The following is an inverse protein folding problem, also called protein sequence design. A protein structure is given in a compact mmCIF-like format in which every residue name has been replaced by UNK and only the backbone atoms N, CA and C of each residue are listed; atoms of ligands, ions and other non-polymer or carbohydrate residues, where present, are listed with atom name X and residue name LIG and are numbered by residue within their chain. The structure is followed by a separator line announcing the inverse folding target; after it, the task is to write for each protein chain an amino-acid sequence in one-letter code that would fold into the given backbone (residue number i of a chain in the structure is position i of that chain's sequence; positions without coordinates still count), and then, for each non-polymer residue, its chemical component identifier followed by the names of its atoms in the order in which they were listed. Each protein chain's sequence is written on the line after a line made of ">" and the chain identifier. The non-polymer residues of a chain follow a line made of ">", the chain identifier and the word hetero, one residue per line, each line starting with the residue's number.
data_IF_969220913621
#
_entry.id   IF_969220913621
#
_cell.length_a   1.000
_cell.length_b   1.000
_cell.length_c   1.000
_cell.angle_alpha   90.00
_cell.angle_beta   90.00
_cell.angle_gamma   90.00
#
_symmetry.space_group_name_H-M   'P 1'
#
loop_
_entity.id
_entity.type
_entity.pdbx_description
1 polymer ?
#
# COMPACT_ATOMS: atom_id res chain seq x y z
N UNK A 1 -26.34 17.21 -14.73
CA UNK A 1 -26.22 18.35 -14.08
C UNK A 1 -25.17 18.32 -13.29
N UNK A 2 -24.37 17.59 -12.31
CA UNK A 2 -23.40 17.60 -11.42
C UNK A 2 -21.98 18.05 -12.53
N UNK A 3 -21.97 17.33 -13.61
CA UNK A 3 -21.08 17.10 -14.23
C UNK A 3 -20.04 18.76 -14.61
N UNK A 4 -21.34 19.42 -15.26
CA UNK A 4 -20.31 20.40 -15.71
C UNK A 4 -20.22 21.62 -14.50
N UNK A 5 -20.42 21.25 -13.31
CA UNK A 5 -19.82 22.10 -11.88
C UNK A 5 -18.63 21.77 -11.87
N UNK A 6 -18.33 20.67 -11.78
CA UNK A 6 -16.49 20.05 -11.06
C UNK A 6 -15.83 20.33 -12.18
N UNK A 7 -15.83 20.38 -13.60
CA UNK A 7 -15.02 20.66 -14.31
C UNK A 7 -14.77 22.20 -14.18
N UNK A 8 -15.68 22.90 -14.30
CA UNK A 8 -15.92 24.19 -13.77
C UNK A 8 -15.04 24.80 -12.30
N UNK A 9 -15.50 23.70 -11.46
CA UNK A 9 -14.33 24.23 -10.51
C UNK A 9 -12.93 24.09 -10.28
N UNK A 10 -12.71 22.79 -11.45
CA UNK A 10 -11.05 22.93 -11.09
C UNK A 10 -10.33 23.32 -12.26
N UNK A 11 -11.42 23.94 -13.40
CA UNK A 11 -11.01 24.70 -14.21
C UNK A 11 -10.60 26.35 -13.67
N UNK A 12 -11.56 26.78 -12.75
CA UNK A 12 -11.47 27.97 -11.72
C UNK A 12 -10.45 27.89 -10.55
N UNK A 13 -10.47 26.88 -9.91
CA UNK A 13 -9.27 26.59 -8.80
C UNK A 13 -8.01 26.44 -9.55
N UNK A 14 -7.87 25.94 -10.59
CA UNK A 14 -6.49 26.05 -11.50
C UNK A 14 -6.58 27.29 -12.14
N UNK A 15 -7.44 28.68 -12.77
CA UNK A 15 -6.98 29.97 -13.20
C UNK A 15 -6.64 30.56 -12.37
N UNK A 16 -7.36 30.43 -10.63
CA UNK A 16 -6.40 31.75 -9.44
C UNK A 16 -5.85 30.68 -8.96
N UNK A 17 -5.04 29.81 -9.06
CA UNK A 17 -3.82 29.50 -8.65
C UNK A 17 -2.08 30.04 -9.95
N UNK A 18 -3.18 29.56 -11.19
CA UNK A 18 -2.10 30.40 -11.99
C UNK A 18 -2.67 31.52 -11.79
N UNK A 19 -3.37 32.29 -11.75
CA UNK A 19 -3.28 33.93 -11.38
C UNK A 19 -2.18 34.39 -10.31
N UNK A 20 -2.43 33.75 -9.26
CA UNK A 20 -1.96 33.55 -7.68
C UNK A 20 -0.48 33.31 -8.14
N UNK A 21 0.05 32.75 -8.54
CA UNK A 21 1.44 32.03 -9.00
C UNK A 21 2.20 32.79 -10.49
N UNK A 22 1.04 34.02 -11.12
CA UNK A 22 1.77 34.49 -11.48
C UNK A 22 1.54 34.57 -13.44
N UNK A 23 0.90 33.68 -13.70
CA UNK A 23 1.19 32.87 -14.87
C UNK A 23 -0.16 33.67 -15.61
N UNK A 24 0.09 35.00 -16.68
CA UNK A 24 -1.02 35.53 -17.09
C UNK A 24 -0.64 35.22 -18.91
N UNK A 25 -0.82 33.44 -19.22
CA UNK A 25 -1.02 33.29 -20.59
C UNK A 25 -2.47 33.03 -21.32
N UNK A 26 -2.11 32.98 -22.90
CA UNK A 26 -3.78 32.87 -23.19
C UNK A 26 -4.01 32.05 -24.22
N UNK A 27 -2.97 31.24 -23.77
CA UNK A 27 -2.54 29.29 -24.45
C UNK A 27 -2.78 28.08 -23.76
N UNK A 28 -3.96 28.02 -23.25
CA UNK A 28 -3.60 26.63 -22.28
C UNK A 28 -4.07 25.68 -22.80
N UNK A 29 -2.85 24.56 -23.20
CA UNK A 29 -3.32 23.23 -23.34
C UNK A 29 -3.32 22.23 -22.45
N UNK A 30 -4.17 21.74 -22.07
CA UNK A 30 -4.14 21.05 -20.97
C UNK A 30 -5.00 19.31 -20.94
N UNK A 31 -4.55 18.72 -20.37
CA UNK A 31 -5.68 17.58 -20.89
C UNK A 31 -5.60 16.26 -19.41
N UNK A 32 -6.62 16.54 -19.61
CA UNK A 32 -7.25 15.50 -18.27
C UNK A 32 -7.94 14.09 -18.52
N UNK A 33 -7.65 13.47 -17.14
CA UNK A 33 -8.79 12.62 -17.26
C UNK A 33 -8.88 11.90 -16.25
N UNK A 34 -10.62 11.73 -16.57
CA UNK A 34 -11.46 11.55 -14.93
C UNK A 34 -11.50 9.83 -14.61
N UNK A 35 -11.22 8.88 -13.54
CA UNK A 35 -11.77 7.56 -12.79
C UNK A 35 -11.99 7.84 -11.85
N UNK A 36 -13.07 6.95 -11.73
CA UNK A 36 -13.71 6.30 -10.45
C UNK A 36 -12.98 5.56 -9.50
N UNK A 37 -12.75 5.42 -8.31
CA UNK A 37 -11.91 4.46 -7.54
C UNK A 37 -12.75 4.01 -6.89
N UNK A 38 -13.73 2.79 -6.51
CA UNK A 38 -14.14 2.70 -5.15
C UNK A 38 -13.55 1.95 -3.64
N UNK A 39 -12.82 3.58 -2.96
CA UNK A 39 -12.54 3.43 -1.88
C UNK A 39 -12.59 4.91 -1.48
N UNK A 40 -12.59 4.96 -0.43
CA UNK A 40 -12.41 5.93 0.42
C UNK A 40 -11.38 7.31 -0.35
N UNK A 41 -11.86 8.39 -0.11
CA UNK A 41 -10.59 9.54 -0.73
C UNK A 41 -9.39 9.80 0.05
N UNK A 42 -9.14 9.31 1.31
CA UNK A 42 -8.18 9.56 1.97
C UNK A 42 -7.08 8.41 1.50
N UNK A 43 -7.77 6.93 1.31
CA UNK A 43 -7.22 5.90 0.96
C UNK A 43 -6.39 6.35 -0.74
N UNK A 44 -7.32 7.11 -1.36
CA UNK A 44 -6.40 8.01 -2.94
C UNK A 44 -5.34 9.02 -2.67
N UNK A 45 -5.48 9.48 -1.65
CA UNK A 45 -4.61 10.52 -1.18
C UNK A 45 -3.15 9.73 -0.87
N UNK A 46 -3.14 9.27 0.15
CA UNK A 46 -2.19 8.17 0.69
C UNK A 46 -1.78 7.59 -0.35
N UNK A 47 -2.29 7.44 -1.24
CA UNK A 47 -0.99 6.79 -2.94
C UNK A 47 -0.77 7.84 -3.20
N UNK A 48 -1.31 8.87 -3.87
CA UNK A 48 -0.67 9.99 -4.67
C UNK A 48 0.62 10.34 -3.89
N UNK A 49 0.38 10.66 -1.91
CA UNK A 49 1.50 10.88 -1.39
C UNK A 49 2.77 10.06 -1.67
N UNK A 50 2.16 8.52 -1.78
CA UNK A 50 3.58 7.32 -1.30
C UNK A 50 4.19 7.48 -3.21
N UNK A 51 3.10 7.22 -3.83
CA UNK A 51 3.74 7.38 -5.68
C UNK A 51 4.42 8.93 -5.88
N UNK A 52 4.57 9.81 -5.65
CA UNK A 52 5.08 10.92 -5.40
C UNK A 52 5.89 11.90 -5.01
N UNK A 53 6.09 11.65 -3.70
CA UNK A 53 6.57 11.68 -2.39
C UNK A 53 7.97 11.60 -2.70
N UNK A 54 8.67 10.61 -3.34
CA UNK A 54 9.84 10.34 -3.56
C UNK A 54 10.21 10.14 -5.35
N UNK A 55 9.63 10.51 -6.24
CA UNK A 55 9.54 10.98 -7.59
C UNK A 55 10.16 11.72 -8.14
N UNK A 56 10.26 11.48 -9.50
CA UNK A 56 11.20 13.20 -10.45
C UNK A 56 9.85 13.96 -10.49
N UNK A 57 9.11 14.38 -9.62
CA UNK A 57 8.47 15.45 -9.69
C UNK A 57 8.76 16.67 -8.70
N UNK A 58 8.94 17.45 -8.44
CA UNK A 58 8.59 18.65 -7.65
C UNK A 58 7.27 19.09 -7.14
N UNK A 59 6.92 18.26 -6.04
CA UNK A 59 5.79 18.95 -5.06
C UNK A 59 5.93 20.39 -5.31
N UNK A 60 4.77 21.44 -5.27
CA UNK A 60 5.12 22.60 -5.54
C UNK A 60 3.40 22.71 -3.92
N UNK A 61 2.48 22.47 -4.07
CA UNK A 61 1.68 22.87 -3.41
C UNK A 61 0.72 21.75 -3.37
N UNK A 62 -0.13 21.82 -2.25
CA UNK A 62 -1.17 20.37 -2.20
C UNK A 62 -2.13 20.75 -0.77
N UNK A 63 -3.62 20.61 -1.08
CA UNK A 63 -4.48 21.07 -0.14
C UNK A 63 -5.53 19.58 -0.18
N UNK A 64 -6.99 19.91 0.61
CA UNK A 64 -7.82 18.62 0.62
C UNK A 64 -8.34 18.08 -0.54
N UNK A 65 -8.20 19.00 -1.79
CA UNK A 65 -9.06 18.92 -2.72
C UNK A 65 -7.65 18.56 -4.44
N UNK A 66 -6.54 19.53 -4.47
CA UNK A 66 -5.94 19.21 -5.37
C UNK A 66 -4.57 19.12 -5.04
N UNK A 67 -3.60 18.53 -5.59
CA UNK A 67 -2.20 18.63 -5.51
C UNK A 67 -1.48 18.87 -6.91
N UNK A 68 -0.67 19.58 -6.61
CA UNK A 68 0.50 20.04 -7.75
C UNK A 68 1.68 19.37 -7.60
N UNK A 69 2.27 19.23 -9.16
CA UNK A 69 3.48 18.75 -9.46
C UNK A 69 4.25 19.20 -10.43
N UNK A 70 5.44 19.81 -10.31
CA UNK A 70 5.91 19.99 -11.43
C UNK A 70 7.32 18.97 -12.07
N UNK A 71 7.03 19.06 -13.51
CA UNK A 71 8.40 18.27 -14.13
C UNK A 71 8.94 19.08 -15.07
N UNK A 72 10.09 18.21 -15.67
CA UNK A 72 10.61 19.32 -17.07
C UNK A 72 12.72 20.09 -17.37
N UNK A 73 12.55 20.18 -18.08
CA UNK A 73 14.05 21.02 -17.82
C UNK A 73 13.83 22.04 -18.31
N UNK A 74 14.79 22.58 -17.19
CA UNK A 74 15.11 24.34 -17.50
C UNK A 74 15.46 24.12 -18.97
N UNK A 75 14.90 25.44 -19.35
CA UNK A 75 15.69 26.37 -21.26
C UNK A 75 14.91 25.46 -22.40
N UNK A 76 13.57 24.24 -21.96
CA UNK A 76 12.90 23.75 -23.24
C UNK A 76 11.68 25.17 -22.97
N UNK A 77 12.20 25.26 -24.32
CA UNK A 77 10.42 26.78 -24.64
C UNK A 77 9.96 26.99 -25.98
N UNK A 78 10.38 26.00 -26.41
CA UNK A 78 9.53 25.42 -27.88
C UNK A 78 9.97 24.17 -28.10
N UNK A 79 8.76 23.94 -28.60
CA UNK A 79 8.52 22.30 -28.86
C UNK A 79 7.71 22.62 -30.72
N UNK A 80 8.26 22.34 -31.25
CA UNK A 80 7.80 22.11 -32.54
C UNK A 80 7.60 20.86 -33.46
N UNK A 81 8.26 19.67 -33.38
CA UNK A 81 7.51 18.49 -33.90
C UNK A 81 7.50 17.64 -33.25
N UNK A 82 6.74 16.46 -32.95
CA UNK A 82 6.83 15.09 -32.47
C UNK A 82 8.13 14.68 -32.55
N UNK A 83 8.56 13.95 -31.22
CA UNK A 83 10.19 13.29 -31.13
C UNK A 83 11.55 14.28 -30.64
N UNK A 84 11.15 15.60 -31.10
CA UNK A 84 11.64 17.01 -30.82
C UNK A 84 12.76 16.98 -29.17
N UNK A 85 11.30 16.77 -28.30
CA UNK A 85 11.84 16.41 -27.19
C UNK A 85 11.04 15.75 -26.20
N UNK A 86 11.88 14.44 -25.61
CA UNK A 86 11.53 13.67 -24.43
C UNK A 86 9.85 14.16 -23.90
N UNK A 87 9.05 13.67 -23.29
CA UNK A 87 8.08 13.93 -22.92
C UNK A 87 8.04 14.54 -21.70
N UNK A 88 8.87 13.90 -20.96
CA UNK A 88 9.09 14.09 -19.43
C UNK A 88 10.10 15.26 -19.32
N UNK A 89 10.75 15.88 -20.19
CA UNK A 89 11.70 16.82 -20.26
C UNK A 89 11.08 18.35 -20.57
N UNK A 90 9.79 17.93 -21.09
CA UNK A 90 9.07 19.25 -21.23
C UNK A 90 8.49 19.97 -20.02
N UNK A 91 8.86 20.78 -19.43
CA UNK A 91 8.19 21.86 -18.25
C UNK A 91 6.66 21.90 -18.59
N UNK A 92 6.19 21.29 -17.06
CA UNK A 92 4.96 20.90 -17.61
C UNK A 92 4.27 20.92 -15.99
N UNK A 93 3.54 20.95 -15.46
CA UNK A 93 2.58 20.60 -14.21
C UNK A 93 1.24 19.89 -14.46
N UNK A 94 1.52 18.59 -13.62
CA UNK A 94 0.29 17.95 -13.10
C UNK A 94 -0.25 18.31 -12.24
N UNK A 95 -1.76 18.42 -12.01
CA UNK A 95 -2.41 18.71 -11.31
C UNK A 95 -2.99 17.15 -10.79
N UNK A 96 -3.30 16.93 -9.78
CA UNK A 96 -4.14 15.52 -9.14
C UNK A 96 -5.05 16.16 -8.30
N UNK A 97 -6.52 16.34 -8.94
CA UNK A 97 -7.87 16.29 -8.10
C UNK A 97 -8.15 15.25 -7.46
N UNK A 98 -8.86 14.98 -6.24
CA UNK A 98 -9.36 13.96 -5.55
C UNK A 98 -10.95 14.45 -4.36
N UNK A 99 -12.14 14.12 -5.07
CA UNK A 99 -13.55 14.51 -4.58
C UNK A 99 -14.19 13.55 -4.68
N UNK A 100 -15.17 13.27 -3.85
CA UNK A 100 -15.96 12.45 -3.21
C UNK A 100 -17.61 13.22 -3.78
N UNK A 101 -18.02 12.10 -4.71
CA UNK A 101 -19.43 12.58 -5.49
C UNK A 101 -19.94 11.28 -5.66
N UNK A 102 -21.47 11.54 -4.97
CA UNK A 102 -22.06 10.60 -4.89
C UNK A 102 -22.01 8.98 -3.96
N UNK A 103 -20.40 9.93 -2.72
CA UNK A 103 -20.36 8.68 -1.79
C UNK A 103 -18.93 8.08 -2.35
N UNK A 104 -18.82 7.97 -4.36
CA UNK A 104 -17.99 7.49 -4.71
C UNK A 104 -16.55 8.36 -4.81
N UNK A 105 -15.20 8.01 -5.03
CA UNK A 105 -14.22 9.18 -4.92
C UNK A 105 -13.62 8.86 -6.77
N UNK A 106 -13.69 10.19 -6.97
CA UNK A 106 -13.23 10.89 -8.53
C UNK A 106 -12.12 11.13 -8.19
N UNK A 107 -11.11 10.64 -9.03
CA UNK A 107 -10.08 11.25 -9.61
C UNK A 107 -9.76 11.95 -10.66
N UNK A 108 -9.21 13.36 -10.78
CA UNK A 108 -8.73 13.52 -12.64
C UNK A 108 -7.46 14.18 -12.29
N UNK A 109 -6.53 13.41 -12.81
CA UNK A 109 -5.18 14.32 -13.17
C UNK A 109 -5.16 14.81 -14.33
N UNK A 110 -4.81 15.80 -14.39
CA UNK A 110 -4.52 16.70 -15.59
C UNK A 110 -3.06 17.33 -15.64
N UNK A 111 -2.84 16.98 -17.06
CA UNK A 111 -1.35 17.53 -17.34
C UNK A 111 -1.66 18.97 -18.18
N UNK A 112 -0.78 20.07 -17.70
CA UNK A 112 -0.63 20.95 -18.75
C UNK A 112 0.70 21.81 -18.65
N UNK A 113 0.90 22.04 -20.11
CA UNK A 113 2.18 22.50 -20.45
C UNK A 113 2.70 23.70 -19.65
N UNK A 114 3.54 24.58 -18.95
CA UNK A 114 3.96 25.43 -18.91
C UNK A 114 4.03 26.82 -19.58
N UNK A 115 3.56 27.69 -19.11
CA UNK A 115 3.50 28.59 -20.50
C UNK A 115 4.76 29.42 -21.04
N UNK A 116 5.56 29.13 -20.45
CA UNK A 116 6.89 29.45 -21.05
C UNK A 116 7.36 28.39 -22.28
N UNK A 117 6.95 27.60 -22.51
CA UNK A 117 6.46 26.78 -23.50
C UNK A 117 6.05 26.80 -24.30
N UNK A 118 6.57 27.11 -25.92
CA UNK A 118 5.46 27.20 -27.00
C UNK A 118 5.44 25.76 -27.50
N UNK A 119 4.21 25.22 -27.33
CA UNK A 119 4.16 24.05 -28.48
C UNK A 119 3.48 24.44 -29.75
N UNK A 120 3.56 24.05 -30.57
CA UNK A 120 3.10 24.23 -32.08
C UNK A 120 2.06 23.49 -32.55
N UNK A 121 1.46 23.45 -33.14
CA UNK A 121 0.17 22.68 -34.03
C UNK A 121 0.36 21.15 -34.13
N UNK A 122 1.32 21.42 -34.74
CA UNK A 122 2.15 20.23 -35.50
C UNK A 122 2.45 18.90 -34.27
N UNK A 123 2.89 19.24 -33.54
CA UNK A 123 2.94 18.59 -31.95
C UNK A 123 2.11 18.21 -31.11
N UNK A 124 1.10 19.61 -31.21
CA UNK A 124 -0.06 19.60 -29.90
C UNK A 124 -0.97 17.85 -29.98
N UNK A 125 -1.13 17.31 -31.28
CA UNK A 125 -1.99 16.26 -31.19
C UNK A 125 -1.10 14.77 -30.32
N UNK A 126 0.55 14.74 -30.35
CA UNK A 126 1.24 13.94 -30.33
C UNK A 126 0.96 13.85 -28.72
N UNK A 127 1.62 15.11 -28.58
CA UNK A 127 1.74 15.68 -27.11
C UNK A 127 0.09 14.81 -25.71
N UNK A 128 -0.78 15.51 -26.89
CA UNK A 128 -2.52 15.19 -25.93
C UNK A 128 -2.16 14.09 -25.76
N UNK A 129 -1.71 12.93 -26.71
CA UNK A 129 -1.83 11.53 -26.46
C UNK A 129 -0.95 11.49 -25.56
N UNK A 130 0.02 11.09 -25.46
CA UNK A 130 0.66 11.00 -24.55
C UNK A 130 0.83 11.58 -23.34
N UNK A 131 0.19 13.25 -22.59
CA UNK A 131 -0.53 13.24 -21.59
C UNK A 131 -1.87 12.62 -21.40
N UNK A 132 -2.72 12.46 -22.20
CA UNK A 132 -3.64 11.14 -21.52
C UNK A 132 -3.71 9.73 -21.36
N UNK A 133 -2.00 9.47 -22.49
CA UNK A 133 -1.75 8.43 -21.83
C UNK A 133 -1.02 7.84 -20.70
N UNK A 134 -0.27 9.31 -20.08
CA UNK A 134 -0.10 9.40 -18.47
C UNK A 134 -0.73 9.30 -17.67
N UNK A 135 -2.15 9.91 -18.05
CA UNK A 135 -2.78 10.33 -16.85
C UNK A 135 -3.92 8.96 -16.75
N UNK A 136 -3.60 8.09 -18.00
CA UNK A 136 -4.26 6.40 -17.38
C UNK A 136 -3.06 5.82 -16.72
N UNK A 137 -2.32 5.69 -16.69
CA UNK A 137 -0.91 5.16 -16.04
C UNK A 137 -1.11 5.61 -14.99
N UNK A 138 -1.22 6.90 -14.20
CA UNK A 138 -1.43 7.46 -13.04
C UNK A 138 -2.75 6.72 -12.48
N UNK A 139 -3.98 7.36 -12.92
CA UNK A 139 -4.74 6.88 -12.85
C UNK A 139 -4.84 5.01 -12.25
N UNK A 140 -4.13 4.13 -13.12
CA UNK A 140 -3.75 2.74 -12.91
C UNK A 140 -3.16 2.20 -11.92
N UNK A 141 -1.99 3.24 -11.53
CA UNK A 141 -1.15 2.86 -10.69
C UNK A 141 -2.12 3.16 -9.52
N UNK A 142 -2.29 4.21 -8.92
CA UNK A 142 -2.73 4.93 -7.90
C UNK A 142 -4.20 3.69 -7.53
N UNK A 143 -5.17 3.16 -8.55
CA UNK A 143 -6.29 1.91 -8.45
C UNK A 143 -5.71 0.62 -7.86
N UNK A 144 -4.08 0.29 -8.59
CA UNK A 144 -3.55 -0.68 -8.12
C UNK A 144 -3.13 -0.68 -6.07
N UNK A 145 -2.45 0.34 -6.34
CA UNK A 145 -2.14 0.82 -4.99
C UNK A 145 -3.30 0.69 -3.84
N UNK A 146 -3.92 1.26 -3.80
CA UNK A 146 -5.41 1.23 -3.32
C UNK A 146 -5.58 -0.41 -2.61
N UNK A 147 -5.86 -0.80 -4.21
CA UNK A 147 -6.22 -2.33 -4.15
C UNK A 147 -5.55 -3.16 -3.09
N UNK A 148 -4.30 -2.89 -3.32
CA UNK A 148 -3.32 -3.71 -2.70
C UNK A 148 -3.04 -3.80 -1.20
N UNK A 149 -3.68 -2.20 -0.64
CA UNK A 149 -3.44 -1.61 0.61
C UNK A 149 -4.85 -2.30 0.89
N UNK A 150 -6.21 -2.38 0.42
CA UNK A 150 -7.13 -2.78 0.79
C UNK A 150 -7.19 -4.51 1.03
N UNK A 151 -6.33 -5.32 -0.19
CA UNK A 151 -5.88 -6.40 0.29
C UNK A 151 -5.12 -7.11 1.50
N UNK A 152 -3.81 -6.65 1.85
CA UNK A 152 -3.57 -6.33 3.40
C UNK A 152 -4.20 -6.11 4.37
N UNK A 153 -5.06 -5.03 4.57
CA UNK A 153 -5.71 -4.83 5.67
C UNK A 153 -6.83 -5.60 5.55
N UNK A 154 -6.91 -6.65 4.68
CA UNK A 154 -8.30 -7.77 4.71
C UNK A 154 -7.25 -9.15 5.26
N UNK A 155 -6.04 -9.38 4.28
CA UNK A 155 -5.77 -10.72 5.03
C UNK A 155 -4.72 -10.45 6.71
N UNK A 156 -4.62 -9.22 7.29
CA UNK A 156 -4.16 -8.96 8.08
C UNK A 156 -5.25 -9.02 9.93
N UNK A 157 -6.86 -8.56 8.96
CA UNK A 157 -7.99 -8.66 9.79
C UNK A 157 -8.27 -10.02 9.68
N UNK A 158 -7.65 -10.97 9.03
CA UNK A 158 -8.15 -12.05 8.71
C UNK A 158 -7.06 -13.24 9.86
N UNK A 159 -5.92 -12.57 9.78
CA UNK A 159 -5.15 -13.12 10.74
C UNK A 159 -5.31 -13.11 12.28
N UNK A 160 -5.55 -12.04 12.80
CA UNK A 160 -6.05 -11.69 13.63
C UNK A 160 -7.70 -11.68 14.20
N UNK A 161 -8.37 -12.37 13.13
CA UNK A 161 -9.71 -12.91 13.27
C UNK A 161 -9.71 -14.53 13.21
N UNK A 162 -8.59 -15.06 12.95
CA UNK A 162 -8.30 -17.01 13.24
C UNK A 162 -8.71 -16.92 14.27
N UNK A 163 -9.25 -17.89 14.62
CA UNK A 163 -9.21 -18.86 16.01
C UNK A 163 -8.21 -18.68 16.24
N UNK A 164 -7.31 -18.32 17.51
CA UNK A 164 -6.38 -18.53 18.57
C UNK A 164 -6.69 -19.95 18.48
N UNK A 165 -5.88 -21.18 18.71
CA UNK A 165 -6.00 -22.58 19.10
C UNK A 165 -6.64 -22.25 20.34
N UNK A 166 -7.27 -23.00 20.87
CA UNK A 166 -7.69 -22.91 22.44
C UNK A 166 -6.60 -23.61 22.99
N UNK A 167 -6.43 -22.62 24.35
CA UNK A 167 -5.36 -23.40 25.26
C UNK A 167 -5.20 -24.31 25.00
N UNK A 168 -6.08 -25.42 25.08
CA UNK A 168 -5.98 -27.15 25.12
C UNK A 168 -5.73 -27.35 23.51
N UNK A 169 -5.71 -27.22 22.96
CA UNK A 169 -5.66 -27.64 21.86
C UNK A 169 -4.34 -26.98 21.62
N UNK A 170 -3.54 -25.76 21.66
CA UNK A 170 -2.13 -25.39 21.81
C UNK A 170 -1.32 -25.88 22.71
N UNK A 171 -2.03 -26.54 24.05
CA UNK A 171 -1.00 -27.56 24.86
C UNK A 171 -0.56 -28.71 23.68
N UNK A 172 -1.84 -29.24 23.56
CA UNK A 172 -1.79 -30.97 23.10
C UNK A 172 -0.87 -30.64 21.69
N UNK A 173 -0.70 -29.88 20.82
CA UNK A 173 -0.24 -29.19 19.59
C UNK A 173 1.51 -29.20 20.33
N UNK A 174 1.33 -28.15 21.57
CA UNK A 174 3.13 -28.25 22.06
C UNK A 174 3.95 -29.79 22.34
N UNK A 175 2.90 -30.70 22.58
CA UNK A 175 3.60 -31.94 22.96
C UNK A 175 3.24 -32.96 21.61
N UNK A 176 3.22 -32.24 20.49
CA UNK A 176 3.04 -33.22 19.10
C UNK A 176 1.59 -33.93 19.05
N UNK A 177 0.36 -33.67 19.77
CA UNK A 177 -0.93 -34.77 19.82
C UNK A 177 -1.77 -33.87 19.32
N UNK A 178 -2.73 -34.90 19.40
CA UNK A 178 -4.24 -34.40 18.62
C UNK A 178 -4.84 -33.78 20.09
N UNK A 179 -6.13 -33.33 20.05
CA UNK A 179 -6.59 -32.84 20.91
C UNK A 179 -7.73 -33.96 21.12
N UNK A 180 -7.45 -33.87 22.46
CA UNK A 180 -8.35 -34.85 23.57
C UNK A 180 -8.17 -36.28 23.60
N UNK A 181 -6.27 -36.44 23.50
CA UNK A 181 -5.13 -37.17 23.76
C UNK A 181 -5.35 -37.69 25.54
N UNK A 182 -5.40 -38.82 24.94
CA UNK A 182 -5.37 -39.03 26.81
C UNK A 182 -4.38 -38.99 28.16
N UNK A 183 -4.24 -38.90 28.91
CA UNK A 183 -3.31 -38.96 29.98
C UNK A 183 -1.87 -39.67 30.01
N UNK A 184 -2.30 -40.54 29.44
CA UNK A 184 -1.14 -41.78 29.23
C UNK A 184 -0.58 -41.04 27.93
N UNK A 185 -1.55 -40.58 26.58
CA UNK A 185 -0.65 -40.39 25.79
C UNK A 185 0.50 -39.18 26.36
N UNK A 186 -0.19 -38.06 26.97
CA UNK A 186 0.76 -36.90 27.38
C UNK A 186 1.91 -37.15 28.16
N UNK A 187 1.67 -38.20 29.04
CA UNK A 187 2.60 -38.61 29.92
C UNK A 187 4.29 -39.13 28.81
N UNK A 188 3.55 -39.96 27.77
CA UNK A 188 4.58 -40.72 26.66
C UNK A 188 4.94 -39.61 25.48
N UNK A 189 4.29 -38.45 25.13
CA UNK A 189 4.66 -37.42 25.01
C UNK A 189 5.58 -36.52 25.35
N UNK A 190 5.74 -36.59 26.86
CA UNK A 190 6.42 -35.77 27.38
C UNK A 190 7.72 -36.45 27.55
N UNK A 191 7.61 -37.60 28.06
CA UNK A 191 8.65 -38.30 28.26
C UNK A 191 9.52 -38.19 27.23
N UNK A 192 8.99 -38.42 25.85
CA UNK A 192 9.67 -38.60 24.46
C UNK A 192 10.43 -37.24 24.12
N UNK A 193 9.97 -36.14 24.58
CA UNK A 193 10.42 -35.07 23.86
C UNK A 193 11.43 -34.56 25.40
N UNK A 194 11.69 -35.13 26.49
CA UNK A 194 12.44 -35.00 27.60
C UNK A 194 14.19 -35.62 27.00
N UNK A 195 13.47 -36.88 26.48
CA UNK A 195 14.25 -37.88 25.85
C UNK A 195 14.90 -36.86 24.43
N UNK A 196 14.37 -36.06 24.00
CA UNK A 196 15.18 -35.90 22.77
C UNK A 196 15.78 -34.69 22.81
N UNK A 197 14.67 -33.62 23.90
CA UNK A 197 15.48 -32.22 23.61
C UNK A 197 15.97 -31.65 25.19
N UNK A 198 16.23 -32.65 26.22
CA UNK A 198 16.82 -32.65 27.58
C UNK A 198 18.09 -31.77 27.79
N UNK A 199 18.92 -30.37 27.95
CA UNK A 199 19.76 -29.66 27.40
C UNK A 199 21.43 -30.43 27.81
N UNK A 200 21.11 -31.27 28.79
CA UNK A 200 22.07 -32.12 28.98
C UNK A 200 22.45 -33.33 28.12
N UNK A 201 21.34 -33.77 27.32
CA UNK A 201 21.92 -34.32 26.12
C UNK A 201 22.63 -33.70 24.82
N UNK A 202 22.27 -32.49 24.75
CA UNK A 202 22.78 -31.51 23.99
C UNK A 202 23.62 -31.24 24.15
N UNK A 203 24.63 -30.88 25.61
CA UNK A 203 25.63 -30.46 25.80
C UNK A 203 26.62 -31.29 25.01
N UNK A 204 26.25 -32.49 25.22
CA UNK A 204 27.51 -34.10 24.97
C UNK A 204 27.46 -34.09 23.76
N UNK A 205 26.39 -33.82 22.88
CA UNK A 205 26.64 -34.26 20.84
C UNK A 205 27.40 -33.39 19.98
N UNK A 206 28.02 -32.36 20.24
CA UNK A 206 28.57 -31.28 19.25
C UNK A 206 28.09 -30.32 18.46
N UNK A 207 26.86 -30.32 18.93
CA UNK A 207 25.29 -29.46 18.50
C UNK A 207 25.69 -28.24 18.43
N UNK A 208 25.53 -27.59 17.03
CA UNK A 208 25.41 -25.69 16.71
C UNK A 208 24.98 -25.02 18.14
N UNK A 209 25.27 -23.73 18.20
CA UNK A 209 24.26 -23.24 19.50
C UNK A 209 23.49 -23.32 19.18
N UNK A 210 23.10 -22.64 18.15
CA UNK A 210 21.54 -22.24 17.68
C UNK A 210 20.35 -23.14 17.84
N UNK A 211 20.78 -24.04 17.53
CA UNK A 211 20.08 -25.43 17.88
C UNK A 211 19.92 -26.40 19.05
N UNK A 212 20.75 -26.18 19.90
CA UNK A 212 20.74 -25.99 21.22
C UNK A 212 19.82 -24.54 22.00
N UNK A 213 19.68 -23.61 21.59
CA UNK A 213 18.81 -22.40 21.84
C UNK A 213 17.10 -23.34 21.42
N UNK A 214 17.09 -23.59 20.21
CA UNK A 214 15.63 -23.97 20.03
C UNK A 214 15.38 -24.90 20.55
N UNK A 215 15.90 -26.43 20.86
CA UNK A 215 15.62 -27.33 22.10
C UNK A 215 15.42 -27.07 23.25
N UNK A 216 15.98 -25.46 23.90
CA UNK A 216 15.83 -24.89 25.36
C UNK A 216 14.69 -24.95 25.09
N UNK A 217 14.11 -23.76 24.13
CA UNK A 217 12.91 -23.53 23.74
C UNK A 217 11.90 -24.08 23.70
N UNK A 218 12.23 -24.73 23.11
CA UNK A 218 10.79 -26.00 22.66
C UNK A 218 10.55 -27.12 23.68
N UNK A 219 11.86 -27.42 24.56
CA UNK A 219 11.86 -28.05 25.67
C UNK A 219 10.52 -27.13 26.54
N UNK A 220 11.19 -25.99 26.98
CA UNK A 220 10.12 -24.85 28.27
C UNK A 220 8.82 -24.68 27.57
N UNK A 221 8.93 -24.89 26.34
CA UNK A 221 7.15 -24.75 25.72
C UNK A 221 6.34 -26.24 25.79
N UNK A 222 6.82 -27.29 26.07
CA UNK A 222 6.83 -28.82 26.55
C UNK A 222 6.34 -28.75 27.86
N UNK A 223 7.15 -28.32 28.52
CA UNK A 223 7.03 -28.69 30.04
C UNK A 223 5.67 -28.12 30.19
N UNK A 224 5.92 -26.38 29.94
CA UNK A 224 4.78 -25.33 30.23
C UNK A 224 3.49 -25.83 29.99
N UNK A 225 3.48 -26.77 28.61
CA UNK A 225 1.81 -27.20 27.92
C UNK A 225 1.17 -28.50 28.89
N UNK A 226 2.69 -29.14 29.39
CA UNK A 226 2.29 -30.68 30.16
C UNK A 226 1.90 -30.26 31.50
N UNK A 227 2.51 -29.31 32.83
CA UNK A 227 1.95 -28.67 33.39
C UNK A 227 0.33 -28.36 33.57
N UNK A 228 -0.02 -27.90 32.44
CA UNK A 228 -1.09 -27.23 32.10
C UNK A 228 -2.50 -28.38 32.04
N UNK A 229 -1.95 -29.45 31.02
CA UNK A 229 -2.54 -30.54 30.45
C UNK A 229 -3.00 -31.50 32.23
N UNK A 230 -1.50 -31.09 32.74
CA UNK A 230 -2.16 -31.77 34.14
C UNK A 230 -3.17 -31.05 35.03
N UNK A 231 -3.15 -30.28 35.36
CA UNK A 231 -4.04 -29.06 36.08
C UNK A 231 -5.36 -29.41 35.69
N UNK A 232 -5.58 -29.36 34.36
CA UNK A 232 -6.87 -29.84 33.90
C UNK A 232 -7.29 -31.04 33.50
N UNK A 233 -6.64 -31.99 33.61
CA UNK A 233 -7.13 -33.79 33.67
C UNK A 233 -7.17 -34.16 35.10
N UNK A 234 -6.92 -33.17 36.11
CA UNK A 234 -6.61 -33.51 37.12
C UNK A 234 -8.10 -33.00 37.74
N UNK A 235 -8.62 -31.72 37.33
CA UNK A 235 -9.55 -31.32 37.83
C UNK A 235 -11.02 -31.96 37.47
N UNK A 236 -12.00 -32.29 38.91
CA UNK A 236 -12.92 -33.46 38.75
C UNK A 236 -14.33 -33.22 37.12
N UNK A 237 -14.23 -31.87 37.03
CA UNK A 237 -15.35 -31.17 35.98
C UNK A 237 -15.64 -32.28 34.10
N UNK A 238 -14.38 -32.91 34.64
CA UNK A 238 -14.53 -33.89 33.15
C UNK A 238 -14.33 -35.52 33.19
N UNK A 239 -15.10 -35.82 34.35
CA UNK A 239 -15.13 -37.52 34.93
C UNK A 239 -16.41 -37.76 34.27
#
# INVERSE_FOLDING_TARGET
>A
MPFVMFMSLVIIGWYIWCRLAGWHGRHHVGWMREAWIDCPASAVRDAIVERFGNGDRTFLEGGHTIDFYRRGKPGVTRVRHPGGVEFGDIPSMLSICVAVVNGRTLVTPRIDITPEVRLFRTAQQYFHDLAIAECRVIVGELTQTVARRAQREREARQIREAPSPSADQSDYAALGLKPGATWEQVQAAYRDACLKYHPDRLTGQNVEPHLVELAVQRFKATSTAYRRLREQLADPQHA
#
